data_IF_403659693412
#
_entry.id   IF_403659693412
#
_cell.length_a   1.000
_cell.length_b   1.000
_cell.length_c   1.000
_cell.angle_alpha   90.00
_cell.angle_beta   90.00
_cell.angle_gamma   90.00
#
_symmetry.space_group_name_H-M   'P 1'
#
loop_
_entity.id
_entity.type
_entity.pdbx_description
1 polymer ?
#
# COMPACT_ATOMS: atom_id res chain seq x y z
N UNK A 1 23.90 -2.18 -5.83
CA UNK A 1 22.26 -2.22 -4.86
C UNK A 1 21.75 -0.81 -5.67
N UNK A 2 20.52 -0.97 -6.41
CA UNK A 2 19.19 0.73 -6.67
C UNK A 2 18.49 0.31 -5.44
N UNK A 3 19.34 1.14 -4.28
CA UNK A 3 18.26 1.99 -3.34
C UNK A 3 17.18 3.06 -3.82
N UNK A 4 15.92 3.03 -3.57
CA UNK A 4 14.99 3.59 -3.56
C UNK A 4 14.90 4.44 -2.08
N UNK A 5 14.83 5.95 -2.64
CA UNK A 5 15.06 7.26 -1.82
C UNK A 5 13.89 6.90 -0.63
N UNK A 6 14.35 7.33 0.42
CA UNK A 6 13.41 7.09 1.53
C UNK A 6 11.68 7.97 1.17
N UNK A 7 12.30 9.06 0.51
CA UNK A 7 10.75 9.76 0.07
C UNK A 7 9.90 8.54 -1.11
N UNK A 8 10.55 7.42 -2.22
CA UNK A 8 10.20 6.71 -2.74
C UNK A 8 9.36 5.50 -1.90
N UNK A 9 10.67 5.37 -1.19
CA UNK A 9 9.47 4.09 -0.07
C UNK A 9 8.32 4.88 0.51
N UNK A 10 8.28 6.05 1.00
CA UNK A 10 7.03 6.31 1.75
C UNK A 10 6.21 6.21 0.90
N UNK A 11 6.54 6.55 -0.58
CA UNK A 11 5.13 7.09 -1.76
C UNK A 11 4.50 5.27 -1.77
N UNK A 12 5.57 4.29 -2.16
CA UNK A 12 5.20 2.98 -2.53
C UNK A 12 4.28 2.35 -1.29
N UNK A 13 4.78 2.50 0.18
CA UNK A 13 4.16 1.98 1.17
C UNK A 13 2.30 3.17 1.09
N UNK A 14 2.54 4.13 0.51
CA UNK A 14 0.88 4.51 0.57
C UNK A 14 0.35 4.13 -0.25
N UNK A 15 0.69 3.83 -1.77
CA UNK A 15 0.13 3.38 -2.45
C UNK A 15 -0.46 2.08 -2.41
N UNK A 16 0.56 0.96 -1.77
CA UNK A 16 0.22 -0.39 -1.53
C UNK A 16 -0.78 -0.47 -0.28
N UNK A 17 -0.84 0.72 0.69
CA UNK A 17 -1.75 0.59 1.52
C UNK A 17 -2.88 1.16 1.05
N UNK A 18 -2.95 2.41 -0.15
CA UNK A 18 -3.91 2.78 -0.10
C UNK A 18 -4.71 2.02 -1.39
N UNK A 19 -3.84 0.61 -2.21
CA UNK A 19 -4.78 -0.53 -2.69
C UNK A 19 -4.95 -1.73 -1.50
N UNK A 20 -4.27 -1.77 -0.81
CA UNK A 20 -4.36 -2.17 0.34
C UNK A 20 -6.05 -2.28 1.08
N UNK A 21 -6.36 -1.26 1.10
CA UNK A 21 -7.94 -0.43 1.61
C UNK A 21 -8.94 -0.87 1.15
N UNK A 22 -8.82 -0.62 -0.46
CA UNK A 22 -9.95 -0.97 -1.42
C UNK A 22 -10.07 -2.41 -1.39
N UNK A 23 -9.48 -3.43 -1.32
CA UNK A 23 -9.64 -4.88 -1.70
C UNK A 23 -9.84 -5.02 -0.10
N UNK A 24 -10.09 -4.27 1.11
CA UNK A 24 -10.46 -4.72 2.47
C UNK A 24 -11.37 -3.89 2.38
N UNK A 25 -12.19 -2.86 1.68
CA UNK A 25 -12.66 -2.29 1.45
C UNK A 25 -14.39 -2.79 2.22
N UNK A 26 -14.83 -4.18 2.21
CA UNK A 26 -15.62 -4.76 3.18
C UNK A 26 -15.42 -4.85 4.31
N UNK A 27 -14.59 -4.94 4.66
CA UNK A 27 -13.90 -5.28 6.37
C UNK A 27 -13.60 -3.93 7.17
N UNK A 28 -13.00 -2.74 6.65
CA UNK A 28 -13.02 -1.27 6.67
C UNK A 28 -14.41 -0.94 6.94
N UNK A 29 -15.80 -1.21 6.35
CA UNK A 29 -17.01 -0.81 6.30
C UNK A 29 -17.61 -1.30 7.13
N UNK A 30 -17.40 -2.54 7.61
CA UNK A 30 -17.89 -3.14 9.01
C UNK A 30 -17.29 -2.94 10.75
N UNK A 31 -15.93 -2.48 10.33
CA UNK A 31 -14.80 -1.52 11.28
C UNK A 31 -15.77 -0.03 11.61
N UNK A 32 -15.74 0.53 10.35
CA UNK A 32 -16.50 2.29 10.47
C UNK A 32 -18.26 2.01 10.80
N UNK A 33 -18.78 1.18 10.74
CA UNK A 33 -20.04 1.11 11.36
C UNK A 33 -19.74 0.27 12.86
N UNK A 34 -19.41 -0.45 13.03
CA UNK A 34 -19.27 -0.15 14.31
C UNK A 34 -18.67 0.86 15.09
N UNK A 35 -17.67 1.72 14.46
CA UNK A 35 -16.89 3.00 15.06
C UNK A 35 -18.40 3.72 15.56
N UNK A 36 -18.92 3.72 14.29
CA UNK A 36 -19.99 4.79 14.43
C UNK A 36 -21.17 5.14 15.02
N UNK A 37 -21.30 3.94 16.21
CA UNK A 37 -22.24 3.97 17.19
C UNK A 37 -21.51 4.49 18.90
N UNK A 38 -20.82 4.42 18.62
CA UNK A 38 -19.66 4.71 20.26
C UNK A 38 -18.54 5.38 19.85
N UNK A 39 -18.45 6.03 20.98
CA UNK A 39 -17.13 6.90 21.22
C UNK A 39 -16.11 6.97 22.04
N UNK A 40 -16.85 6.41 22.93
CA UNK A 40 -15.79 5.93 24.32
C UNK A 40 -15.53 4.62 24.36
N UNK A 41 -16.32 3.93 23.73
CA UNK A 41 -16.34 1.86 24.32
C UNK A 41 -15.60 1.27 22.79
N UNK A 42 -14.79 1.91 21.74
CA UNK A 42 -14.43 1.24 20.89
C UNK A 42 -13.36 0.66 20.60
N UNK A 43 -12.31 0.66 21.48
CA UNK A 43 -11.23 -0.03 21.11
C UNK A 43 -11.53 -1.45 21.86
N UNK A 44 -12.26 -1.69 22.59
CA UNK A 44 -13.32 -3.33 23.34
C UNK A 44 -14.13 -3.51 22.50
N UNK A 45 -15.32 -2.75 22.02
CA UNK A 45 -16.47 -3.21 21.25
C UNK A 45 -16.66 -3.60 19.94
N UNK A 46 -15.21 -2.92 19.50
CA UNK A 46 -14.86 -3.20 18.04
C UNK A 46 -13.26 -4.03 17.39
N UNK A 47 -13.07 -5.02 18.36
CA UNK A 47 -11.67 -5.22 18.61
C UNK A 47 -11.86 -7.01 17.80
N UNK A 48 -13.24 -7.23 17.89
CA UNK A 48 -13.43 -8.31 16.50
C UNK A 48 -12.82 -7.69 15.12
N UNK A 49 -13.73 -6.69 14.75
CA UNK A 49 -13.60 -5.90 13.52
C UNK A 49 -12.39 -5.35 13.17
N UNK A 50 -11.78 -4.87 13.94
CA UNK A 50 -10.40 -4.33 14.11
C UNK A 50 -9.11 -5.74 13.74
N UNK A 51 -9.53 -6.82 14.19
CA UNK A 51 -8.38 -7.96 13.99
C UNK A 51 -8.96 -8.39 12.84
N UNK A 52 -9.78 -8.79 11.97
CA UNK A 52 -10.04 -8.33 10.49
C UNK A 52 -9.54 -7.72 10.02
N UNK A 53 -9.60 -6.80 9.97
CA UNK A 53 -9.33 -5.45 8.84
C UNK A 53 -7.71 -5.81 9.46
N UNK A 54 -6.60 -6.13 10.82
CA UNK A 54 -5.26 -6.25 10.74
C UNK A 54 -4.91 -7.35 10.05
N UNK A 55 -6.13 -8.46 9.76
CA UNK A 55 -5.56 -9.61 9.22
C UNK A 55 -5.72 -9.38 7.59
N UNK A 56 -6.43 -9.18 7.20
CA UNK A 56 -6.63 -8.32 5.84
C UNK A 56 -5.38 -7.58 5.33
N UNK A 57 -5.07 -6.61 6.17
CA UNK A 57 -4.30 -5.34 5.42
C UNK A 57 -2.48 -6.45 5.84
N UNK A 58 -2.36 -6.99 6.75
CA UNK A 58 -1.07 -7.92 7.08
C UNK A 58 -0.55 -8.66 5.06
N UNK A 59 -1.79 -8.69 4.85
CA UNK A 59 -1.59 -10.04 3.45
C UNK A 59 -1.06 -9.36 2.33
N UNK A 60 -1.20 -8.12 2.29
CA UNK A 60 -0.75 -6.68 1.35
C UNK A 60 0.59 -5.65 1.90
N UNK A 61 0.79 -5.52 3.34
CA UNK A 61 1.67 -4.92 3.71
C UNK A 61 2.88 -5.63 4.53
N UNK A 62 2.50 -6.65 4.68
CA UNK A 62 3.82 -7.99 4.65
C UNK A 62 5.01 -7.91 4.57
N UNK A 63 5.95 -8.15 4.60
CA UNK A 63 7.45 -8.04 4.32
C UNK A 63 7.97 -8.91 2.87
N UNK A 64 6.72 -10.24 3.07
CA UNK A 64 6.89 -10.50 1.80
C UNK A 64 6.28 -9.79 0.18
N UNK A 65 5.00 -9.49 0.65
CA UNK A 65 4.32 -8.23 -0.76
C UNK A 65 4.96 -7.28 -0.96
N UNK A 66 5.92 -6.84 0.20
CA UNK A 66 6.34 -5.54 -0.25
C UNK A 66 7.46 -5.46 -0.97
N UNK A 67 8.34 -6.45 -0.31
CA UNK A 67 9.41 -7.15 -1.77
C UNK A 67 9.03 -7.18 -2.94
N UNK A 68 8.16 -7.41 -3.15
CA UNK A 68 7.66 -7.88 -4.91
C UNK A 68 7.56 -6.19 -5.65
N UNK A 69 6.28 -6.00 -4.69
CA UNK A 69 6.04 -4.18 -5.13
C UNK A 69 7.23 -3.58 -4.81
N UNK A 70 8.18 -3.63 -3.98
CA UNK A 70 9.55 -3.18 -4.26
C UNK A 70 10.33 -3.02 -5.49
N UNK A 71 10.30 -4.43 -5.81
CA UNK A 71 10.64 -5.24 -7.16
C UNK A 71 10.28 -4.65 -8.54
N UNK A 72 8.90 -4.53 -8.27
CA UNK A 72 8.53 -4.26 -9.64
C UNK A 72 8.28 -2.95 -9.92
N UNK A 73 8.37 -1.72 -9.10
CA UNK A 73 8.53 -0.87 -9.36
C UNK A 73 9.70 0.04 -9.48
N UNK A 74 10.96 -1.28 -8.83
CA UNK A 74 12.31 -1.02 -9.50
C UNK A 74 12.72 -1.24 -11.11
N UNK A 75 11.83 -2.15 -11.78
CA UNK A 75 11.60 -2.66 -13.31
C UNK A 75 11.10 -1.38 -14.27
N UNK A 76 10.45 -0.94 -13.31
CA UNK A 76 8.96 0.20 -14.21
C UNK A 76 9.79 1.18 -14.37
N UNK A 77 10.73 1.87 -13.23
CA UNK A 77 11.52 2.87 -13.48
C UNK A 77 12.67 3.36 -14.39
N UNK A 78 13.27 1.98 -14.16
CA UNK A 78 14.14 1.62 -14.81
C UNK A 78 13.82 1.67 -16.36
N UNK A 79 12.87 0.97 -16.46
CA UNK A 79 11.97 1.13 -18.14
C UNK A 79 11.39 2.45 -18.82
N UNK A 80 10.93 2.81 -17.78
CA UNK A 80 11.05 4.89 -18.00
C UNK A 80 12.36 5.60 -18.12
N UNK A 81 12.96 5.33 -17.74
CA UNK A 81 14.36 5.91 -17.54
C UNK A 81 15.24 5.88 -18.74
N UNK A 82 15.13 4.42 -19.40
CA UNK A 82 15.49 4.00 -20.81
C UNK A 82 14.52 4.70 -21.77
N UNK A 83 13.07 4.56 -21.74
CA UNK A 83 12.29 5.41 -22.55
C UNK A 83 12.60 6.81 -22.80
N UNK A 84 12.80 7.58 -21.69
CA UNK A 84 13.42 9.03 -22.01
C UNK A 84 14.46 9.39 -22.36
N UNK A 85 15.87 8.30 -22.05
CA UNK A 85 16.80 8.34 -22.64
C UNK A 85 16.36 8.14 -24.57
N UNK A 86 16.17 7.13 -24.83
CA UNK A 86 15.54 6.98 -26.39
C UNK A 86 14.90 8.23 -26.80
N UNK A 87 14.05 8.61 -26.13
CA UNK A 87 13.07 9.84 -27.36
C UNK A 87 14.25 10.98 -26.79
N UNK A 88 15.35 11.13 -25.95
CA UNK A 88 16.12 12.20 -26.06
C UNK A 88 16.90 11.88 -27.20
N UNK A 89 17.65 11.32 -27.74
CA UNK A 89 18.81 10.92 -28.65
C UNK A 89 17.47 10.60 -30.12
N UNK A 90 16.33 10.31 -30.20
CA UNK A 90 15.60 10.65 -31.19
C UNK A 90 15.42 12.12 -31.57
N UNK A 91 15.75 13.15 -30.71
CA UNK A 91 15.13 14.27 -30.59
C UNK A 91 16.07 15.35 -30.81
N UNK A 92 17.55 14.64 -31.41
CA UNK A 92 19.03 15.37 -32.04
C UNK A 92 19.48 14.87 -33.26
#
# INVERSE_FOLDING_TARGET
MNALSRREEEELLKATKAQAMKECDTVVKAFADCMSARFISVAWACRGQLRELEACMVQYTGPEPMEIVRSEYLKLRNQRKEEKLQSFEDTK
#
